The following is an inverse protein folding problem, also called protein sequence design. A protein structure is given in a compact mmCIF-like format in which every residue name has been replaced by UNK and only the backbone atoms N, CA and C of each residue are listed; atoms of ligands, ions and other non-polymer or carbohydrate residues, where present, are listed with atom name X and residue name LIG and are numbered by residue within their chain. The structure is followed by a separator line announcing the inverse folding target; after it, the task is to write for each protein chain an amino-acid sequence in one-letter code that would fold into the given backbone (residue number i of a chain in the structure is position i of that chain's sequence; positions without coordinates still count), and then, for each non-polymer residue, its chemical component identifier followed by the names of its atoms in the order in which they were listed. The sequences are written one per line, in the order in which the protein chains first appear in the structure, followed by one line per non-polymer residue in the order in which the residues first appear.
data_IF_120593455771
#
_entry.id   IF_120593455771
#
_cell.length_a   1.000
_cell.length_b   1.000
_cell.length_c   1.000
_cell.angle_alpha   90.00
_cell.angle_beta   90.00
_cell.angle_gamma   90.00
#
_symmetry.space_group_name_H-M   'P 1'
#
loop_
_entity.id
_entity.type
_entity.pdbx_description
1 polymer ?
#
# COMPACT_ATOMS: atom_id res chain seq x y z
N UNK A 1 -11.43 -24.80 -47.94
CA UNK A 1 -10.93 -25.39 -46.36
C UNK A 1 -11.19 -26.51 -46.23
N UNK A 2 -10.64 -26.52 -44.97
CA UNK A 2 -11.26 -27.95 -43.78
C UNK A 2 -12.12 -26.98 -42.83
N UNK A 3 -13.25 -27.64 -42.68
CA UNK A 3 -14.32 -26.96 -41.73
C UNK A 3 -13.67 -28.32 -40.40
N UNK A 4 -13.95 -27.56 -39.67
CA UNK A 4 -13.17 -28.01 -38.25
C UNK A 4 -11.73 -27.20 -37.63
N UNK A 5 -11.15 -26.75 -38.37
CA UNK A 5 -9.85 -26.24 -37.72
C UNK A 5 -9.73 -25.08 -36.88
N UNK A 6 -9.08 -24.22 -36.05
CA UNK A 6 -8.67 -23.60 -35.15
C UNK A 6 -8.94 -22.24 -36.10
N UNK A 7 -10.10 -21.11 -35.91
CA UNK A 7 -9.55 -20.33 -36.87
C UNK A 7 -8.83 -19.23 -36.46
N UNK A 8 -7.98 -18.62 -37.24
CA UNK A 8 -6.78 -17.50 -37.33
C UNK A 8 -7.73 -16.25 -36.06
N UNK A 9 -6.53 -16.20 -35.48
CA UNK A 9 -7.10 -15.14 -34.25
C UNK A 9 -7.43 -15.44 -32.86
N UNK A 10 -7.71 -17.25 -32.90
CA UNK A 10 -8.17 -17.82 -31.99
C UNK A 10 -7.23 -18.30 -30.86
N UNK A 11 -7.07 -17.73 -29.63
CA UNK A 11 -5.76 -17.72 -28.79
C UNK A 11 -6.28 -19.44 -27.91
N UNK A 12 -5.32 -20.00 -27.72
CA UNK A 12 -5.53 -21.12 -26.78
C UNK A 12 -3.93 -20.71 -25.60
N UNK A 13 -4.41 -21.45 -25.20
CA UNK A 13 -3.55 -22.04 -23.57
C UNK A 13 -2.46 -23.03 -23.83
N UNK A 14 -1.13 -22.77 -23.91
CA UNK A 14 -0.18 -23.66 -24.00
C UNK A 14 0.70 -24.08 -23.12
N UNK A 15 0.54 -25.49 -22.80
CA UNK A 15 1.85 -25.92 -21.70
C UNK A 15 3.14 -26.20 -21.67
N UNK A 16 3.83 -25.67 -22.88
CA UNK A 16 4.88 -26.26 -23.83
C UNK A 16 5.64 -24.87 -23.71
N UNK A 17 6.88 -24.63 -24.22
CA UNK A 17 8.25 -23.65 -23.74
C UNK A 17 7.52 -22.33 -24.70
N UNK A 18 7.87 -21.28 -24.32
CA UNK A 18 7.70 -20.58 -24.96
C UNK A 18 8.67 -20.02 -26.37
N UNK A 19 9.47 -21.10 -26.24
CA UNK A 19 10.22 -21.22 -27.30
C UNK A 19 10.04 -22.43 -28.64
N UNK A 20 9.05 -23.40 -28.04
CA UNK A 20 8.96 -24.30 -28.89
C UNK A 20 7.04 -24.08 -29.15
N UNK A 21 6.55 -23.28 -29.43
CA UNK A 21 5.50 -22.93 -30.23
C UNK A 21 5.38 -23.89 -31.48
N UNK A 22 4.30 -24.28 -31.64
CA UNK A 22 3.94 -25.52 -32.69
C UNK A 22 3.58 -24.52 -33.93
N UNK A 23 3.88 -25.37 -34.86
CA UNK A 23 3.35 -24.60 -36.21
C UNK A 23 2.24 -24.35 -36.44
N UNK A 24 1.83 -22.79 -36.87
CA UNK A 24 0.60 -22.25 -37.34
C UNK A 24 -0.01 -21.68 -35.89
N UNK A 25 1.14 -21.42 -34.76
CA UNK A 25 0.65 -20.82 -33.91
C UNK A 25 1.48 -19.64 -33.44
N UNK A 26 1.46 -18.63 -32.96
CA UNK A 26 2.50 -17.57 -32.48
C UNK A 26 2.47 -17.29 -31.37
N UNK A 27 3.38 -16.70 -30.54
CA UNK A 27 3.02 -16.34 -29.27
C UNK A 27 2.77 -15.38 -28.47
N UNK A 28 1.62 -15.44 -27.84
CA UNK A 28 0.75 -13.50 -27.52
C UNK A 28 1.63 -12.96 -26.90
N UNK A 29 3.18 -12.32 -27.63
CA UNK A 29 3.91 -11.22 -26.47
C UNK A 29 3.95 -10.01 -27.32
N UNK A 30 2.89 -9.88 -28.22
CA UNK A 30 2.53 -8.29 -28.70
C UNK A 30 3.45 -8.03 -30.38
N UNK A 31 3.96 -9.35 -30.49
CA UNK A 31 4.61 -9.22 -32.24
C UNK A 31 3.37 -10.25 -33.02
N UNK A 32 3.89 -10.16 -33.67
CA UNK A 32 3.30 -10.59 -35.16
C UNK A 32 1.62 -10.41 -35.28
N UNK A 33 1.43 -9.17 -34.88
CA UNK A 33 -0.05 -8.82 -34.49
C UNK A 33 -0.95 -9.72 -33.19
N UNK A 34 -0.32 -9.99 -32.20
CA UNK A 34 -0.64 -10.54 -31.12
C UNK A 34 -1.02 -10.01 -30.05
N UNK A 35 -2.19 -9.69 -28.93
CA UNK A 35 -2.12 -8.79 -28.01
C UNK A 35 -0.85 -9.63 -27.25
N UNK A 36 -0.20 -8.58 -25.91
CA UNK A 36 0.61 -9.39 -24.87
C UNK A 36 0.14 -9.67 -23.89
N UNK A 37 0.50 -10.88 -24.35
CA UNK A 37 -0.81 -11.61 -22.72
C UNK A 37 0.35 -11.86 -21.46
N UNK A 38 1.15 -11.60 -21.77
CA UNK A 38 2.33 -11.90 -20.81
C UNK A 38 1.92 -11.15 -19.59
N UNK A 39 1.99 -12.28 -18.51
CA UNK A 39 2.08 -11.93 -16.65
C UNK A 39 0.50 -11.41 -16.80
N UNK A 40 -0.74 -11.19 -17.27
CA UNK A 40 -1.67 -11.13 -17.48
C UNK A 40 -3.01 -11.97 -17.37
N UNK A 41 -3.89 -12.01 -16.45
CA UNK A 41 -4.93 -12.44 -16.58
C UNK A 41 -5.94 -11.94 -17.45
N UNK A 42 -6.89 -13.13 -18.21
CA UNK A 42 -7.96 -12.45 -18.87
C UNK A 42 -9.31 -12.03 -18.53
N UNK A 43 -10.01 -11.56 -19.06
CA UNK A 43 -11.46 -11.33 -18.59
C UNK A 43 -12.11 -11.17 -19.77
N UNK A 44 -13.77 -11.61 -19.36
CA UNK A 44 -14.16 -11.94 -20.60
C UNK A 44 -14.62 -9.86 -20.74
N UNK A 45 -14.98 -10.13 -22.09
CA UNK A 45 -14.98 -8.70 -22.62
C UNK A 45 -16.33 -8.44 -23.22
N UNK A 46 -16.93 -7.45 -24.04
CA UNK A 46 -18.46 -7.13 -23.93
C UNK A 46 -19.12 -7.19 -23.24
N UNK A 47 -19.11 -6.20 -21.91
CA UNK A 47 -20.18 -5.85 -21.26
C UNK A 47 -19.19 -4.60 -20.55
N UNK A 48 -18.63 -4.39 -19.82
CA UNK A 48 -18.26 -3.62 -18.80
C UNK A 48 -16.41 -3.30 -19.55
N UNK A 49 -16.11 -4.36 -20.34
CA UNK A 49 -14.55 -3.86 -20.72
C UNK A 49 -15.18 -4.39 -22.74
N UNK A 50 -14.21 -4.06 -22.79
CA UNK A 50 -13.94 -3.48 -24.61
C UNK A 50 -12.71 -4.83 -25.00
N UNK A 51 -12.96 -5.42 -25.86
CA UNK A 51 -11.80 -5.86 -27.08
C UNK A 51 -10.48 -5.20 -27.00
N UNK A 52 -9.53 -5.77 -25.86
CA UNK A 52 -8.22 -4.94 -26.00
C UNK A 52 -7.86 -3.71 -24.78
N UNK A 53 -9.07 -3.69 -24.01
CA UNK A 53 -8.71 -3.17 -22.48
C UNK A 53 -7.48 -3.88 -21.95
N UNK A 54 -7.20 -2.44 -20.99
CA UNK A 54 -5.60 -3.63 -20.03
C UNK A 54 -6.04 -2.31 -18.70
N UNK A 55 -6.14 -3.29 -17.60
CA UNK A 55 -6.25 -2.71 -16.30
C UNK A 55 -5.52 -3.52 -15.32
N UNK A 56 -5.43 -3.35 -13.96
CA UNK A 56 -5.29 -3.91 -12.86
C UNK A 56 -4.05 -4.12 -12.56
N UNK A 57 -3.75 -4.70 -11.59
CA UNK A 57 -2.24 -4.20 -10.84
C UNK A 57 -2.30 -5.82 -9.93
N UNK A 58 -0.77 -5.94 -9.98
CA UNK A 58 -0.19 -7.14 -9.01
C UNK A 58 -0.14 -6.73 -7.56
N UNK A 59 0.09 -5.88 -7.16
CA UNK A 59 -0.34 -5.04 -5.97
C UNK A 59 -0.97 -4.16 -5.22
N UNK A 60 -1.50 -4.17 -4.45
CA UNK A 60 -1.81 -3.15 -3.90
C UNK A 60 -0.84 -2.43 -2.77
N UNK A 61 -1.01 -1.23 -2.51
CA UNK A 61 0.09 0.00 -1.59
C UNK A 61 -0.72 0.57 -1.00
N UNK A 62 -0.94 0.45 0.20
CA UNK A 62 -1.44 1.67 1.42
C UNK A 62 -0.21 2.60 2.24
N UNK A 63 -0.60 3.50 2.60
CA UNK A 63 0.20 4.52 3.64
C UNK A 63 -0.44 4.31 4.83
N UNK A 64 0.09 3.68 5.68
CA UNK A 64 -0.15 3.81 7.13
C UNK A 64 0.40 4.99 7.81
N UNK A 65 -0.69 5.97 8.33
CA UNK A 65 -0.26 7.20 8.88
C UNK A 65 -0.19 7.16 10.25
N UNK A 66 1.12 7.50 11.02
CA UNK A 66 0.43 7.34 12.98
C UNK A 66 1.05 9.05 13.35
N UNK A 67 0.00 9.59 13.57
CA UNK A 67 1.01 10.82 14.42
C UNK A 67 0.95 10.82 16.00
N UNK A 68 1.16 11.24 16.68
CA UNK A 68 1.12 11.20 18.35
C UNK A 68 1.04 12.35 18.74
N UNK A 69 0.35 13.09 19.45
CA UNK A 69 0.26 13.96 20.42
C UNK A 69 0.33 14.30 21.88
N UNK A 70 1.02 14.46 22.50
CA UNK A 70 1.45 15.08 23.98
C UNK A 70 1.53 15.49 24.59
N UNK A 71 0.93 16.01 25.13
CA UNK A 71 -0.07 17.58 25.78
C UNK A 71 0.10 17.55 27.52
N UNK A 72 0.60 18.54 28.54
CA UNK A 72 0.12 18.35 29.82
C UNK A 72 0.35 19.72 30.45
N UNK A 73 0.31 19.66 31.59
CA UNK A 73 0.91 20.80 32.74
C UNK A 73 1.06 19.88 33.78
N UNK A 74 2.15 19.90 34.31
CA UNK A 74 2.98 19.94 35.59
C UNK A 74 1.71 20.42 36.72
N UNK A 75 1.91 19.78 37.82
CA UNK A 75 0.94 20.29 39.11
C UNK A 75 1.29 21.04 39.49
N UNK A 76 1.05 21.65 40.53
CA UNK A 76 1.74 22.13 41.71
C UNK A 76 3.01 21.49 42.23
N UNK A 77 4.00 22.00 42.59
CA UNK A 77 4.86 21.40 43.43
C UNK A 77 4.60 20.68 44.73
N UNK A 78 4.88 19.33 45.07
CA UNK A 78 4.52 18.66 46.45
C UNK A 78 5.52 19.10 47.27
N UNK A 79 5.10 20.03 48.15
CA UNK A 79 5.95 20.05 49.75
C UNK A 79 6.04 18.57 50.37
N UNK A 80 7.32 18.88 49.98
CA UNK A 80 7.80 17.07 51.18
C UNK A 80 7.81 17.29 52.68
N UNK A 81 7.25 17.33 53.56
CA UNK A 81 7.63 17.03 54.86
C UNK A 81 6.60 18.16 55.45
N UNK A 82 6.79 18.44 56.54
CA UNK A 82 5.84 20.00 57.64
C UNK A 82 6.71 20.74 57.87
N UNK A 83 8.45 20.78 57.10
CA UNK A 83 9.14 22.00 56.99
C UNK A 83 9.22 22.49 55.80
N UNK A 84 7.96 22.99 55.07
CA UNK A 84 8.76 23.77 53.85
C UNK A 84 6.91 24.18 54.05
N UNK A 85 6.96 25.12 54.47
CA UNK A 85 5.52 26.12 54.18
C UNK A 85 5.49 26.47 53.01
N UNK A 86 4.63 26.52 52.23
CA UNK A 86 4.36 27.03 50.91
C UNK A 86 3.76 28.91 51.04
N UNK A 87 5.21 29.45 51.48
CA UNK A 87 4.51 30.60 51.72
C UNK A 87 5.30 32.14 51.98
N UNK A 88 5.31 33.00 51.96
CA UNK A 88 5.74 33.78 52.01
C UNK A 88 6.72 34.11 53.37
N UNK A 89 7.52 34.75 53.21
CA UNK A 89 8.35 34.95 54.32
C UNK A 89 8.44 36.76 54.20
N UNK A 90 7.89 37.22 55.41
CA UNK A 90 8.18 38.53 55.91
C UNK A 90 9.43 38.42 56.54
N UNK A 91 10.59 39.02 55.74
CA UNK A 91 11.86 40.02 56.06
C UNK A 91 12.38 40.99 55.96
N UNK A 92 12.14 42.05 56.75
CA UNK A 92 12.39 43.33 56.85
C UNK A 92 11.31 44.51 55.84
N UNK A 93 9.80 44.40 56.13
CA UNK A 93 9.29 44.46 55.14
C UNK A 93 9.10 43.81 53.57
N UNK A 94 10.62 43.29 53.57
CA UNK A 94 10.66 42.20 52.20
C UNK A 94 9.94 40.76 52.01
N UNK A 95 8.78 40.48 51.56
CA UNK A 95 7.79 39.59 51.61
C UNK A 95 8.28 38.65 50.73
N UNK A 96 8.94 37.56 50.54
CA UNK A 96 9.66 36.60 49.37
C UNK A 96 8.42 35.77 49.67
N UNK A 97 7.82 35.53 48.15
CA UNK A 97 6.68 34.24 48.13
C UNK A 97 7.21 33.24 46.87
N UNK A 98 6.83 32.02 48.04
CA UNK A 98 6.87 31.10 47.01
C UNK A 98 5.88 31.47 45.68
N UNK A 99 6.34 31.21 44.61
CA UNK A 99 4.50 31.31 43.83
C UNK A 99 4.81 29.83 43.36
N UNK A 100 3.60 29.14 43.82
CA UNK A 100 3.27 27.93 42.63
C UNK A 100 3.01 28.50 41.46
N UNK A 101 3.81 27.29 40.68
CA UNK A 101 3.72 27.86 38.89
C UNK A 101 3.65 26.19 38.46
N UNK A 102 3.40 26.14 37.16
CA UNK A 102 3.18 24.90 36.57
C UNK A 102 4.43 25.08 35.20
N UNK A 103 4.77 23.99 34.65
CA UNK A 103 5.35 23.73 33.27
C UNK A 103 3.99 23.38 32.58
N UNK A 104 3.74 23.80 31.06
CA UNK A 104 3.07 23.64 30.06
C UNK A 104 4.38 22.62 29.71
N UNK A 105 3.86 21.32 29.02
CA UNK A 105 4.84 20.33 27.86
C UNK A 105 3.85 19.64 26.93
N UNK A 106 4.47 20.28 25.55
CA UNK A 106 3.56 19.32 24.30
C UNK A 106 4.71 18.86 23.60
N UNK A 107 4.54 17.45 22.97
CA UNK A 107 5.22 17.12 22.01
C UNK A 107 4.30 16.52 20.71
N UNK A 108 4.42 16.32 19.94
CA UNK A 108 4.24 15.29 18.66
C UNK A 108 5.45 14.38 17.97
N UNK A 109 4.96 13.66 17.74
CA UNK A 109 5.11 12.64 16.41
C UNK A 109 4.80 12.16 15.96
N UNK A 110 5.08 11.89 14.28
CA UNK A 110 4.76 11.09 13.24
C UNK A 110 5.21 10.46 12.50
N UNK A 111 4.77 9.49 12.19
CA UNK A 111 5.30 8.26 11.26
C UNK A 111 4.43 7.43 10.26
N UNK A 112 5.05 7.44 8.92
CA UNK A 112 4.08 6.60 7.68
C UNK A 112 4.89 5.45 7.84
N UNK A 113 4.11 4.41 7.19
CA UNK A 113 5.19 3.18 6.19
C UNK A 113 3.53 2.63 5.54
N UNK A 114 4.75 2.07 3.94
CA UNK A 114 3.97 1.72 3.09
C UNK A 114 3.75 0.57 3.21
N UNK A 115 2.72 -0.51 3.38
CA UNK A 115 2.86 -1.76 2.99
C UNK A 115 2.06 -2.20 1.39
N UNK A 116 2.46 -3.21 0.95
CA UNK A 116 2.86 -3.28 -0.55
C UNK A 116 2.07 -5.11 -0.24
N UNK A 117 1.07 -5.32 -1.03
CA UNK A 117 0.28 -6.39 -0.92
C UNK A 117 0.01 -7.08 -2.21
N UNK A 118 0.67 -8.16 -2.29
CA UNK A 118 0.29 -8.92 -3.54
C UNK A 118 -0.95 -9.37 -3.79
N UNK A 119 -1.80 -8.76 -5.10
CA UNK A 119 -3.26 -9.26 -4.90
C UNK A 119 -3.58 -9.64 -5.92
N UNK A 120 -2.63 -11.12 -6.48
CA UNK A 120 -3.00 -12.20 -7.24
C UNK A 120 -3.56 -13.25 -6.20
N UNK A 121 -4.20 -13.86 -7.46
CA UNK A 121 -5.04 -15.52 -6.82
C UNK A 121 -3.85 -16.00 -6.98
N UNK A 122 -3.62 -17.36 -6.13
CA UNK A 122 -2.69 -18.24 -6.46
C UNK A 122 -2.82 -18.23 -7.98
N UNK A 123 -2.16 -18.77 -8.57
CA UNK A 123 -2.05 -18.99 -10.05
C UNK A 123 -0.77 -20.31 -10.46
N UNK A 124 -1.27 -20.80 -11.77
CA UNK A 124 -0.20 -21.30 -12.52
C UNK A 124 -0.08 -20.86 -13.81
N UNK A 125 1.47 -20.97 -14.11
CA UNK A 125 1.52 -19.92 -15.65
C UNK A 125 1.75 -20.85 -16.42
N UNK A 126 0.95 -19.91 -17.97
CA UNK A 126 1.22 -21.23 -19.08
C UNK A 126 1.50 -20.28 -19.94
N UNK A 127 1.59 -20.17 -21.39
CA UNK A 127 1.44 -19.81 -22.57
C UNK A 127 0.49 -19.11 -23.34
N UNK A 128 0.21 -18.36 -24.00
CA UNK A 128 -0.48 -17.78 -24.68
C UNK A 128 -0.49 -17.79 -26.10
N UNK A 129 -1.15 -18.32 -27.17
CA UNK A 129 -0.73 -18.76 -28.32
C UNK A 129 -1.79 -18.21 -29.15
N UNK A 130 -1.79 -18.14 -30.75
CA UNK A 130 -2.79 -17.58 -31.01
C UNK A 130 -2.33 -18.13 -32.36
N UNK A 131 -3.69 -18.38 -33.02
CA UNK A 131 -3.42 -19.38 -34.39
C UNK A 131 -2.94 -18.24 -35.42
N UNK A 132 -2.15 -18.22 -36.72
CA UNK A 132 -2.19 -17.94 -37.46
C UNK A 132 -3.03 -17.83 -38.82
#
# INVERSE_FOLDING_TARGET
SMSGGVPSGAIIIWSGAANAIPTGYVLCDGNNSTPDLRDRFVVGAQNAYSVGDTGGSNTATDTVSISVSVSGTTGYPIQGGTNYPPQTYSYQDNTYYYRNHTHNFSGSGSGSDTVSIDTRSPYYALCYIMKT
#
